data_IF_024235338358
#
_entry.id   IF_024235338358
#
_cell.length_a   1.000
_cell.length_b   1.000
_cell.length_c   1.000
_cell.angle_alpha   90.00
_cell.angle_beta   90.00
_cell.angle_gamma   90.00
#
_symmetry.space_group_name_H-M   'P 1'
#
loop_
_entity.id
_entity.type
_entity.pdbx_description
1 polymer ?
#
# COMPACT_ATOMS: atom_id res chain seq x y z
N UNK A 1 -20.87 12.61 12.35
CA UNK A 1 -21.17 11.35 11.30
C UNK A 1 -20.52 10.40 12.02
N UNK A 2 -21.16 8.87 12.01
CA UNK A 2 -21.02 7.56 12.89
C UNK A 2 -19.17 7.38 12.13
N UNK A 3 -18.79 6.93 13.17
CA UNK A 3 -17.19 6.95 12.48
C UNK A 3 -17.46 5.24 11.95
N UNK A 4 -16.54 4.74 10.88
CA UNK A 4 -16.79 4.02 9.80
C UNK A 4 -15.84 3.51 9.13
N UNK A 5 -15.51 2.17 9.01
CA UNK A 5 -14.45 1.49 8.20
C UNK A 5 -14.16 1.77 6.94
N UNK A 6 -13.15 2.15 6.04
CA UNK A 6 -13.25 2.31 5.12
C UNK A 6 -12.02 1.67 3.92
N UNK A 7 -12.01 0.91 2.62
CA UNK A 7 -10.73 0.36 2.36
C UNK A 7 -10.49 0.93 1.33
N UNK A 8 -9.32 1.70 1.19
CA UNK A 8 -9.16 2.73 -0.04
C UNK A 8 -8.51 1.61 -0.77
N UNK A 9 -8.74 1.04 -2.13
CA UNK A 9 -8.23 0.49 -2.99
C UNK A 9 -7.72 1.12 -4.21
N UNK A 10 -6.25 1.26 -4.11
CA UNK A 10 -5.14 1.72 -5.25
C UNK A 10 -5.15 0.83 -6.19
N UNK A 11 -5.15 1.26 -7.27
CA UNK A 11 -5.01 0.65 -8.75
C UNK A 11 -3.67 0.92 -9.40
N UNK A 12 -2.83 0.07 -9.91
CA UNK A 12 -1.95 0.22 -10.73
C UNK A 12 -1.11 1.46 -11.20
N UNK A 13 -2.33 1.85 -12.54
CA UNK A 13 -2.41 2.81 -13.28
C UNK A 13 -2.72 4.40 -12.85
N UNK A 14 -2.96 4.18 -11.13
CA UNK A 14 -2.93 5.40 -10.75
C UNK A 14 -1.80 5.94 -10.12
N UNK A 15 -1.19 4.51 -9.53
CA UNK A 15 0.11 4.42 -8.73
C UNK A 15 1.29 4.94 -9.32
N UNK A 16 1.49 4.21 -10.61
CA UNK A 16 2.35 3.89 -11.64
C UNK A 16 2.27 5.05 -13.23
N UNK A 17 3.25 6.11 -13.52
CA UNK A 17 2.97 6.67 -14.94
C UNK A 17 4.09 5.65 -15.76
N UNK A 18 4.23 6.42 -17.03
CA UNK A 18 5.13 5.57 -18.04
C UNK A 18 6.31 4.91 -17.18
N UNK A 19 6.68 3.99 -17.86
CA UNK A 19 7.99 3.28 -17.83
C UNK A 19 8.30 2.62 -16.22
N UNK A 20 7.28 1.99 -15.78
CA UNK A 20 7.38 2.01 -13.84
C UNK A 20 7.47 3.29 -13.20
N UNK A 21 7.73 4.08 -13.52
CA UNK A 21 7.60 5.70 -12.73
C UNK A 21 6.42 5.66 -11.68
N UNK A 22 6.79 5.63 -10.39
CA UNK A 22 5.79 6.37 -9.54
C UNK A 22 5.14 7.58 -9.55
N UNK A 23 3.66 7.84 -10.01
CA UNK A 23 2.90 9.01 -10.01
C UNK A 23 2.62 9.83 -8.83
N UNK A 24 3.81 10.10 -8.52
CA UNK A 24 3.70 11.19 -7.15
C UNK A 24 3.00 12.03 -6.55
N UNK A 25 2.52 12.89 -7.84
CA UNK A 25 1.85 13.79 -7.62
C UNK A 25 0.06 13.30 -7.43
N UNK A 26 -0.07 12.12 -8.04
CA UNK A 26 -1.74 11.35 -7.79
C UNK A 26 -1.66 10.38 -6.51
N UNK A 27 -0.44 10.10 -6.05
CA UNK A 27 -0.51 9.59 -5.04
C UNK A 27 -0.88 10.42 -3.56
N UNK A 28 0.04 12.02 -3.73
CA UNK A 28 0.20 12.88 -3.04
C UNK A 28 -1.41 13.53 -2.47
N UNK A 29 -2.06 13.71 -4.00
CA UNK A 29 -3.20 13.83 -4.07
C UNK A 29 -4.33 13.11 -3.03
N UNK A 30 -4.41 11.49 -3.62
CA UNK A 30 -4.94 10.57 -2.69
C UNK A 30 -4.68 10.78 -1.22
N UNK A 31 -3.30 10.56 -0.53
CA UNK A 31 -2.84 10.84 0.61
C UNK A 31 -3.47 11.81 1.15
N UNK A 32 -3.36 12.53 0.60
CA UNK A 32 -4.27 14.07 1.11
C UNK A 32 -5.53 13.96 1.59
N UNK A 33 -6.19 13.10 0.53
CA UNK A 33 -7.71 13.10 0.70
C UNK A 33 -8.24 12.12 1.63
N UNK A 34 -7.50 10.47 1.93
CA UNK A 34 -7.20 10.02 3.05
C UNK A 34 -7.13 10.29 4.27
N UNK A 35 -6.23 11.40 4.29
CA UNK A 35 -5.84 12.56 5.85
C UNK A 35 -6.81 13.44 6.57
N UNK A 36 -7.65 13.90 5.41
CA UNK A 36 -8.85 14.62 5.95
C UNK A 36 -10.01 13.43 6.45
N UNK A 37 -10.29 12.33 5.72
CA UNK A 37 -10.68 11.58 5.98
C UNK A 37 -10.54 10.80 7.35
N UNK A 38 -9.15 10.40 7.69
CA UNK A 38 -8.71 9.72 8.66
C UNK A 38 -9.08 10.98 9.87
N UNK A 39 -8.83 12.24 9.63
CA UNK A 39 -9.02 12.88 10.86
C UNK A 39 -10.53 13.31 11.19
N UNK A 40 -11.58 13.17 10.87
CA UNK A 40 -13.09 13.06 10.70
C UNK A 40 -12.95 12.27 11.76
N UNK A 41 -12.27 11.15 12.05
CA UNK A 41 -12.50 9.94 12.96
C UNK A 41 -12.67 8.79 12.33
N UNK A 42 -12.78 8.33 11.29
CA UNK A 42 -13.10 7.13 10.26
C UNK A 42 -11.24 6.11 10.18
N UNK A 43 -11.89 4.93 10.40
CA UNK A 43 -10.73 4.13 9.90
C UNK A 43 -10.33 3.57 9.12
N UNK A 44 -8.97 3.98 8.57
CA UNK A 44 -9.17 3.69 6.95
C UNK A 44 -7.77 2.48 7.01
N UNK A 45 -8.31 1.65 5.88
CA UNK A 45 -7.58 0.78 5.62
C UNK A 45 -6.91 1.11 4.06
N UNK A 46 -5.95 1.23 3.51
CA UNK A 46 -5.29 1.30 2.19
C UNK A 46 -4.37 -0.05 1.49
N UNK A 47 -4.97 -0.27 0.36
CA UNK A 47 -4.37 -1.36 -0.52
C UNK A 47 -4.13 -1.22 -1.98
N UNK A 48 -3.06 -1.05 -1.70
CA UNK A 48 -2.43 -0.70 -2.86
C UNK A 48 -1.77 -1.78 -4.04
N UNK A 49 -1.74 -1.53 -5.21
CA UNK A 49 -0.75 -1.91 -6.04
C UNK A 49 0.22 -0.98 -6.62
N UNK A 50 1.28 -1.53 -7.69
CA UNK A 50 2.19 -0.62 -7.80
C UNK A 50 3.40 -0.96 -7.62
N UNK A 51 3.83 -2.01 -6.63
CA UNK A 51 4.96 -2.80 -5.87
C UNK A 51 5.89 -3.15 -7.45
N UNK A 52 5.60 -3.90 -7.97
CA UNK A 52 6.36 -4.34 -9.72
C UNK A 52 7.06 -3.02 -10.36
N UNK A 53 5.82 -2.52 -10.57
CA UNK A 53 6.06 -1.34 -11.73
C UNK A 53 6.87 -0.21 -10.75
N UNK A 54 7.06 -0.05 -9.42
CA UNK A 54 8.16 0.27 -8.35
C UNK A 54 9.44 0.42 -8.51
N UNK A 55 9.19 -1.55 -8.76
CA UNK A 55 10.93 -2.11 -8.99
C UNK A 55 11.53 -1.95 -10.61
N UNK A 56 10.92 -1.98 -11.86
CA UNK A 56 11.11 -2.08 -12.87
C UNK A 56 12.36 -0.86 -12.89
N UNK A 57 11.74 0.77 -12.55
CA UNK A 57 12.87 1.75 -12.73
C UNK A 57 14.22 1.34 -12.01
N UNK A 58 14.02 0.72 -11.23
CA UNK A 58 15.29 0.58 -9.72
C UNK A 58 16.09 -0.79 -10.23
N UNK A 59 15.89 -1.71 -10.86
CA UNK A 59 15.92 -2.78 -11.56
C UNK A 59 16.63 -2.67 -12.86
N UNK A 60 16.47 -1.57 -13.44
CA UNK A 60 16.66 -0.91 -14.94
C UNK A 60 16.26 -1.72 -16.28
N UNK A 61 14.91 -2.12 -15.50
CA UNK A 61 14.42 -3.50 -16.87
C UNK A 61 13.68 -2.56 -18.00
N UNK A 62 14.02 -2.95 -18.94
CA UNK A 62 13.99 -2.61 -20.53
C UNK A 62 12.39 -2.92 -20.78
N UNK A 63 11.88 -3.93 -19.93
CA UNK A 63 10.92 -4.40 -20.57
C UNK A 63 9.74 -4.75 -19.15
N UNK A 64 8.69 -5.09 -19.07
CA UNK A 64 7.54 -5.87 -17.53
C UNK A 64 8.17 -6.76 -17.69
N UNK A 65 8.30 -7.13 -16.34
CA UNK A 65 8.92 -8.60 -16.04
C UNK A 65 7.95 -9.44 -16.50
N UNK A 66 8.06 -10.69 -17.87
CA UNK A 66 7.06 -11.80 -17.95
C UNK A 66 7.30 -12.83 -16.94
N UNK A 67 8.05 -13.53 -16.57
CA UNK A 67 8.43 -14.26 -15.72
C UNK A 67 7.71 -14.44 -14.27
N UNK A 68 7.47 -15.45 -13.66
CA UNK A 68 6.92 -15.06 -12.01
C UNK A 68 8.22 -14.91 -11.20
N UNK A 69 9.85 -15.22 -11.43
CA UNK A 69 10.54 -14.74 -10.31
C UNK A 69 10.78 -13.37 -10.67
N UNK A 70 10.82 -13.05 -12.01
CA UNK A 70 11.17 -11.54 -12.34
C UNK A 70 10.39 -10.81 -11.42
N UNK A 71 8.98 -10.90 -12.10
CA UNK A 71 7.93 -10.58 -11.18
C UNK A 71 8.02 -10.35 -9.40
N UNK A 72 8.38 -11.59 -9.15
CA UNK A 72 8.93 -11.49 -7.28
C UNK A 72 9.58 -10.51 -7.48
N UNK A 73 11.10 -10.76 -8.07
CA UNK A 73 12.58 -9.63 -7.94
C UNK A 73 11.91 -8.24 -8.10
N UNK A 74 10.99 -7.81 -8.91
CA UNK A 74 10.37 -6.32 -9.00
C UNK A 74 9.58 -6.31 -7.79
N UNK A 75 8.74 -6.75 -7.42
CA UNK A 75 7.79 -6.96 -6.51
C UNK A 75 9.04 -6.30 -5.21
N UNK A 76 9.87 -7.04 -4.90
CA UNK A 76 10.45 -7.63 -3.57
C UNK A 76 11.51 -6.13 -3.90
N UNK A 77 11.81 -5.56 -4.73
CA UNK A 77 12.61 -3.93 -4.79
C UNK A 77 11.43 -3.27 -4.68
N UNK A 78 10.70 -3.19 -5.23
CA UNK A 78 9.62 -2.04 -5.34
C UNK A 78 8.65 -1.93 -4.26
N UNK A 79 8.44 -2.77 -3.39
CA UNK A 79 7.87 -2.88 -2.20
C UNK A 79 8.34 -1.76 -1.08
N UNK A 80 9.41 -1.63 -1.04
CA UNK A 80 9.82 -0.59 0.22
C UNK A 80 10.10 0.45 -0.17
N UNK A 81 10.07 0.66 -1.49
CA UNK A 81 10.02 1.73 -1.96
C UNK A 81 8.65 2.87 -2.13
N UNK A 82 7.70 1.98 -2.63
CA UNK A 82 6.21 1.94 -2.42
C UNK A 82 5.77 2.33 -1.09
N UNK A 83 6.59 1.79 0.19
CA UNK A 83 5.84 2.21 1.59
C UNK A 83 6.25 2.77 1.86
N UNK A 84 8.03 3.35 1.36
CA UNK A 84 8.65 4.63 1.66
C UNK A 84 8.07 5.77 1.31
N UNK A 85 7.61 5.72 -0.14
CA UNK A 85 6.99 7.30 -0.41
C UNK A 85 5.34 7.40 0.06
N UNK A 86 4.41 5.97 0.81
CA UNK A 86 3.29 6.40 1.32
C UNK A 86 3.78 6.73 2.65
N UNK A 87 4.81 6.59 3.38
CA UNK A 87 5.17 6.80 4.86
C UNK A 87 5.37 8.37 5.02
N UNK A 88 6.68 8.72 3.63
CA UNK A 88 7.00 10.23 3.84
C UNK A 88 5.69 11.31 3.38
N UNK A 89 4.67 10.45 2.23
CA UNK A 89 3.33 11.24 2.38
C UNK A 89 2.43 11.41 3.35
N UNK A 90 2.18 10.26 4.19
CA UNK A 90 1.48 10.52 5.70
C UNK A 90 2.16 11.23 6.56
N UNK A 91 3.46 11.08 6.91
CA UNK A 91 3.75 11.63 7.87
C UNK A 91 4.01 13.20 7.74
N UNK A 92 3.61 13.70 6.29
CA UNK A 92 3.09 15.48 6.52
C UNK A 92 2.20 15.49 6.84
N UNK A 93 1.04 14.66 7.18
CA UNK A 93 -0.19 14.25 8.61
C UNK A 93 -0.15 14.39 9.50
N UNK A 94 1.06 13.96 9.93
CA UNK A 94 1.32 13.12 11.44
C UNK A 94 0.35 11.55 11.40
N UNK A 95 0.36 11.28 10.28
CA UNK A 95 -0.22 9.83 10.36
C UNK A 95 0.53 8.60 10.21
N UNK A 96 0.74 8.01 11.50
CA UNK A 96 1.49 6.77 11.17
C UNK A 96 0.89 5.47 10.11
N UNK A 97 1.68 4.57 9.17
CA UNK A 97 0.97 3.80 9.10
C UNK A 97 2.15 2.53 9.15
N UNK A 98 1.78 1.41 8.61
CA UNK A 98 2.22 -0.04 8.80
C UNK A 98 1.68 -0.90 7.84
N UNK A 99 2.51 -1.65 7.42
CA UNK A 99 2.77 -2.43 6.04
C UNK A 99 2.53 -3.65 6.85
N UNK A 100 1.23 -4.26 5.64
CA UNK A 100 0.86 -5.52 5.68
C UNK A 100 1.31 -6.20 4.77
N UNK A 101 1.53 -7.59 4.52
CA UNK A 101 1.87 -8.21 3.60
C UNK A 101 0.70 -9.49 3.69
N UNK A 102 0.46 -9.93 2.76
CA UNK A 102 -0.70 -11.33 2.91
C UNK A 102 -0.84 -11.93 1.60
N UNK A 103 -1.40 -13.25 1.91
CA UNK A 103 -1.97 -13.89 0.85
C UNK A 103 -2.77 -14.60 1.04
N UNK A 104 -3.54 -15.70 -0.16
CA UNK A 104 -4.76 -16.20 0.14
C UNK A 104 -4.77 -16.98 1.39
N UNK A 105 -2.93 -18.06 1.73
CA UNK A 105 -3.34 -18.64 2.63
C UNK A 105 -3.25 -18.33 4.06
N UNK A 106 -3.28 -17.30 3.70
CA UNK A 106 -3.54 -16.50 5.20
C UNK A 106 -5.18 -16.53 5.70
N UNK A 107 -5.73 -16.44 4.89
CA UNK A 107 -7.38 -16.59 4.75
C UNK A 107 -7.96 -18.02 5.00
N UNK A 108 -7.14 -19.18 4.84
CA UNK A 108 -7.66 -20.38 4.58
C UNK A 108 -7.33 -21.21 5.90
N UNK A 109 -6.33 -20.77 6.54
CA UNK A 109 -5.65 -20.98 7.68
C UNK A 109 -6.43 -20.40 9.09
N UNK A 110 -7.26 -20.74 10.00
CA UNK A 110 -7.44 -20.06 11.35
C UNK A 110 -6.54 -19.10 11.62
N UNK A 111 -5.98 -19.68 12.33
CA UNK A 111 -4.78 -19.48 13.29
C UNK A 111 -4.37 -18.41 12.80
N UNK A 112 -3.40 -18.48 11.34
CA UNK A 112 -3.15 -16.96 10.26
C UNK A 112 -4.28 -16.22 10.59
N UNK A 113 -5.50 -16.37 10.21
CA UNK A 113 -6.95 -15.59 9.85
C UNK A 113 -6.56 -14.70 11.09
N UNK A 114 -6.65 -15.38 12.37
CA UNK A 114 -7.06 -14.84 13.64
C UNK A 114 -5.98 -13.84 14.08
N UNK A 115 -4.31 -14.08 13.70
CA UNK A 115 -3.69 -13.48 13.91
C UNK A 115 -3.29 -11.82 13.21
N UNK A 116 -3.83 -12.27 11.87
CA UNK A 116 -3.83 -11.10 10.63
C UNK A 116 -4.90 -10.02 11.54
N UNK A 117 -6.10 -10.94 11.85
CA UNK A 117 -7.18 -10.02 12.17
C UNK A 117 -7.22 -8.99 13.56
N UNK A 118 -6.43 -9.61 14.20
CA UNK A 118 -6.01 -9.16 16.10
C UNK A 118 -4.54 -8.25 15.24
N UNK A 119 -3.81 -8.31 14.53
CA UNK A 119 -3.02 -7.33 14.13
C UNK A 119 -3.74 -6.36 13.58
N UNK A 120 -4.60 -5.85 12.29
CA UNK A 120 -5.54 -5.35 12.07
C UNK A 120 -6.30 -4.25 13.01
N UNK A 121 -6.76 -5.03 13.96
CA UNK A 121 -7.41 -4.68 14.78
C UNK A 121 -6.81 -3.70 15.93
N UNK A 122 -5.81 -4.22 16.32
CA UNK A 122 -4.91 -3.40 17.36
C UNK A 122 -4.55 -2.04 16.36
N UNK A 123 -3.63 -2.10 15.34
CA UNK A 123 -3.09 -1.00 14.47
C UNK A 123 -4.47 0.26 14.15
N UNK A 124 -5.82 -0.51 14.25
CA UNK A 124 -7.08 0.51 14.32
C UNK A 124 -7.26 0.89 15.35
N UNK A 125 -6.61 0.69 16.69
CA UNK A 125 -6.94 0.94 18.01
C UNK A 125 -6.35 1.87 18.39
N UNK A 126 -4.97 1.68 18.07
CA UNK A 126 -3.86 2.48 17.99
C UNK A 126 -3.53 4.21 17.56
N UNK A 127 -4.65 3.74 16.87
CA UNK A 127 -4.49 4.74 15.45
C UNK A 127 -3.32 5.25 14.75
#
# INVERSE_FOLDING_TARGET
MEKKRIVVKIGTHLVTKEEGKINQPVIKSIVSDIAKIYKQGHNIIVVSSGAIASGISCLKLKQKPKTLPEKQAAAAVGQPILMQLYQKEFSQYNITIAQMLLTRDDFQDRTRYLNMRNTMSCLINLG
#
